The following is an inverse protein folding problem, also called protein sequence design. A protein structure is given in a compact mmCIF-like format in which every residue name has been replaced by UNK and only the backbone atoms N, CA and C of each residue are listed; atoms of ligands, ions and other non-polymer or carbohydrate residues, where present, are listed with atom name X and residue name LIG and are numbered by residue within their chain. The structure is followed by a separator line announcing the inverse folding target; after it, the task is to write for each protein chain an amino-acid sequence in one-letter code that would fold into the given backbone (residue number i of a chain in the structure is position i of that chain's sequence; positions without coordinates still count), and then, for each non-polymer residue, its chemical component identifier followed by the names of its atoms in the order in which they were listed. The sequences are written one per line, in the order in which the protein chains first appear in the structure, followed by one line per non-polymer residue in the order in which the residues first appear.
data_IF_153013619530
#
_entry.id   IF_153013619530
#
_cell.length_a   1.000
_cell.length_b   1.000
_cell.length_c   1.000
_cell.angle_alpha   90.00
_cell.angle_beta   90.00
_cell.angle_gamma   90.00
#
_symmetry.space_group_name_H-M   'P 1'
#
loop_
_entity.id
_entity.type
_entity.pdbx_description
1 polymer ?
#
# COMPACT_ATOMS: atom_id res chain seq x y z
N UNK A 1 -33.14 12.22 -2.75
CA UNK A 1 -32.62 13.00 -3.27
C UNK A 1 -31.53 12.47 -4.31
N UNK A 2 -30.89 13.11 -5.24
CA UNK A 2 -30.12 12.37 -6.11
C UNK A 2 -28.29 11.98 -4.85
N UNK A 3 -28.25 10.60 -5.69
CA UNK A 3 -27.21 9.97 -4.73
C UNK A 3 -25.68 9.95 -5.44
N UNK A 4 -24.38 9.77 -5.21
CA UNK A 4 -23.66 10.17 -5.56
C UNK A 4 -22.70 9.61 -4.94
N UNK A 5 -21.85 8.00 -5.68
CA UNK A 5 -20.32 7.83 -5.31
C UNK A 5 -19.46 8.99 -5.59
N UNK A 6 -18.64 9.28 -4.56
CA UNK A 6 -17.59 10.18 -4.81
C UNK A 6 -16.16 9.39 -4.29
N UNK A 7 -15.08 9.48 -5.38
CA UNK A 7 -13.81 8.98 -5.05
C UNK A 7 -13.04 9.88 -5.43
N UNK A 8 -11.81 9.91 -4.39
CA UNK A 8 -10.37 10.83 -4.54
C UNK A 8 -9.61 10.16 -3.80
N UNK A 9 -8.45 10.07 -4.92
CA UNK A 9 -7.03 10.08 -4.48
C UNK A 9 -5.97 11.40 -3.93
N UNK A 10 -5.91 10.95 -2.42
CA UNK A 10 -4.61 12.00 -1.92
C UNK A 10 -2.94 11.79 -2.20
N UNK A 11 -2.45 12.67 -2.55
CA UNK A 11 -0.88 12.47 -2.42
C UNK A 11 -0.52 11.10 -1.74
N UNK A 12 0.62 10.71 -1.72
CA UNK A 12 1.52 9.32 -1.12
C UNK A 12 2.37 10.26 -0.09
N UNK A 13 2.47 11.37 0.32
CA UNK A 13 3.41 12.36 1.63
C UNK A 13 2.12 12.38 2.41
N UNK A 14 0.96 12.42 2.33
CA UNK A 14 -0.33 12.70 3.55
C UNK A 14 -0.22 11.25 4.07
N UNK A 15 -0.50 11.63 5.77
CA UNK A 15 -0.72 10.20 6.24
C UNK A 15 -1.72 9.42 5.87
N UNK A 16 -1.67 8.52 6.62
CA UNK A 16 -3.66 7.75 6.86
C UNK A 16 -4.19 9.01 7.35
N UNK A 17 -3.95 9.42 8.75
CA UNK A 17 -4.75 10.24 9.33
C UNK A 17 -4.94 11.56 9.16
N UNK A 18 -4.36 12.04 8.09
CA UNK A 18 -4.06 13.29 7.31
C UNK A 18 -5.60 12.66 6.19
N UNK A 19 -5.55 11.99 5.15
CA UNK A 19 -6.55 11.21 4.62
C UNK A 19 -8.14 11.21 4.94
N UNK A 20 -7.71 10.54 6.06
CA UNK A 20 -9.41 10.79 6.84
C UNK A 20 -9.72 12.11 7.37
N UNK A 21 -8.40 13.07 7.93
CA UNK A 21 -9.33 14.27 8.16
C UNK A 21 -9.84 14.92 6.87
N UNK A 22 -9.23 14.74 5.76
CA UNK A 22 -10.04 15.74 4.28
C UNK A 22 -11.30 14.82 4.33
N UNK A 23 -11.33 13.69 4.54
CA UNK A 23 -12.76 12.82 4.24
C UNK A 23 -13.73 13.47 5.12
N UNK A 24 -13.57 13.72 6.60
CA UNK A 24 -13.94 14.15 7.23
C UNK A 24 -14.73 16.44 7.18
N UNK A 25 -13.61 16.93 6.89
CA UNK A 25 -13.46 18.30 6.20
C UNK A 25 -14.92 18.11 4.65
N UNK A 26 -14.93 17.28 4.09
CA UNK A 26 -15.83 17.19 2.80
C UNK A 26 -17.03 16.88 3.21
N UNK A 27 -16.87 15.60 3.98
CA UNK A 27 -18.36 15.40 4.96
C UNK A 27 -18.50 16.65 5.78
N UNK A 28 -18.45 17.33 6.37
CA UNK A 28 -18.75 18.24 6.93
C UNK A 28 -19.71 19.59 5.79
N UNK A 29 -18.47 19.64 5.22
CA UNK A 29 -18.98 20.54 4.00
C UNK A 29 -20.63 20.14 3.35
N UNK A 30 -20.29 18.75 2.93
CA UNK A 30 -21.86 18.42 2.69
C UNK A 30 -22.80 18.55 3.15
N UNK A 31 -22.68 18.26 4.59
CA UNK A 31 -23.89 18.47 5.98
C UNK A 31 -24.03 19.79 6.19
N UNK A 32 -23.20 21.03 5.88
CA UNK A 32 -23.52 22.26 5.72
C UNK A 32 -24.51 22.52 5.15
N UNK A 33 -24.29 21.78 3.76
CA UNK A 33 -24.85 21.99 2.47
C UNK A 33 -26.33 21.16 2.61
N UNK A 34 -26.83 20.43 3.34
CA UNK A 34 -28.40 19.96 3.47
C UNK A 34 -28.14 18.37 3.06
N UNK A 35 -26.50 17.61 2.85
CA UNK A 35 -26.78 16.62 2.29
C UNK A 35 -26.40 15.53 3.55
N UNK A 36 -26.38 14.42 3.30
CA UNK A 36 -25.47 13.29 4.38
C UNK A 36 -24.63 12.42 3.72
N UNK A 37 -23.47 12.37 4.47
CA UNK A 37 -22.76 10.81 3.85
C UNK A 37 -22.84 9.48 4.52
N UNK A 38 -23.45 8.42 4.11
CA UNK A 38 -23.95 7.63 4.85
C UNK A 38 -23.17 6.84 4.94
N UNK A 39 -21.84 6.16 3.87
CA UNK A 39 -20.93 5.73 4.40
C UNK A 39 -19.31 6.48 3.66
N UNK A 40 -18.07 6.07 4.57
CA UNK A 40 -17.16 6.37 4.19
C UNK A 40 -16.24 5.54 3.95
N UNK A 41 -15.36 4.83 2.61
CA UNK A 41 -14.26 3.83 2.98
C UNK A 41 -13.39 4.42 2.89
N UNK A 42 -12.06 3.87 3.70
CA UNK A 42 -10.66 4.60 3.58
C UNK A 42 -10.08 3.16 2.94
N UNK A 43 -9.75 2.95 1.66
CA UNK A 43 -9.15 1.52 0.86
C UNK A 43 -7.48 1.59 1.04
N UNK A 44 -6.75 2.76 1.93
CA UNK A 44 -5.79 2.92 2.40
C UNK A 44 -4.61 3.54 1.36
N UNK A 45 -3.61 3.13 0.85
CA UNK A 45 -2.46 3.19 0.25
C UNK A 45 -2.16 2.17 -0.53
N UNK A 46 -2.65 3.00 -2.29
CA UNK A 46 -2.29 1.79 -3.11
C UNK A 46 -1.74 2.65 -4.59
N UNK A 47 -1.35 1.60 -5.19
CA UNK A 47 -0.56 1.81 -6.70
C UNK A 47 -1.14 2.49 -7.45
N UNK A 48 -0.94 3.17 -8.57
CA UNK A 48 -1.53 3.78 -9.82
C UNK A 48 -1.55 3.15 -10.91
N UNK A 49 -1.67 2.93 -11.73
CA UNK A 49 -1.55 2.50 -12.67
C UNK A 49 -0.53 3.31 -13.66
N UNK A 50 -0.20 4.68 -13.17
CA UNK A 50 0.66 5.14 -14.06
C UNK A 50 0.49 6.75 -13.01
N UNK A 51 1.97 7.79 -13.52
CA UNK A 51 2.12 8.78 -12.71
C UNK A 51 1.23 9.80 -12.60
N UNK A 52 1.07 10.35 -11.64
CA UNK A 52 0.23 11.52 -11.22
C UNK A 52 1.08 12.41 -10.69
N UNK A 53 1.23 13.88 -10.97
CA UNK A 53 2.22 15.07 -10.31
C UNK A 53 3.46 14.12 -9.72
N UNK A 54 4.03 13.35 -10.55
CA UNK A 54 5.43 12.34 -9.53
C UNK A 54 5.06 11.24 -9.06
N UNK A 55 3.43 11.40 -8.27
CA UNK A 55 3.30 10.31 -7.18
C UNK A 55 3.24 9.03 -8.38
N UNK A 56 3.66 7.99 -7.63
CA UNK A 56 3.24 6.12 -7.89
C UNK A 56 2.24 5.83 -6.99
N UNK A 57 1.89 6.38 -5.84
CA UNK A 57 1.16 5.43 -4.96
C UNK A 57 -0.21 6.76 -4.43
N UNK A 58 -1.33 7.00 -4.03
CA UNK A 58 -1.96 7.53 -3.66
C UNK A 58 -2.90 6.74 -2.64
N UNK A 59 -3.39 7.25 -1.33
CA UNK A 59 -4.89 7.03 -0.27
C UNK A 59 -5.60 7.45 -1.27
N UNK A 60 -6.56 6.21 -1.15
CA UNK A 60 -8.01 6.22 -1.85
C UNK A 60 -8.69 5.94 -0.77
N UNK A 61 -9.59 7.36 -1.14
CA UNK A 61 -11.28 7.22 -0.34
C UNK A 61 -12.63 7.32 -1.42
N UNK A 62 -13.50 6.33 -0.74
CA UNK A 62 -14.96 6.37 -1.41
C UNK A 62 -15.80 6.92 -0.73
N UNK A 63 -16.60 7.48 -1.31
CA UNK A 63 -17.74 8.75 -0.03
C UNK A 63 -19.23 8.52 -0.81
N UNK A 64 -20.25 7.86 -0.20
CA UNK A 64 -21.17 7.79 -0.83
C UNK A 64 -22.19 8.85 -0.36
N UNK A 65 -22.64 9.36 -0.94
CA UNK A 65 -23.56 11.04 -0.69
C UNK A 65 -24.53 11.31 -0.83
N UNK A 66 -25.75 11.37 0.01
CA UNK A 66 -26.99 11.75 -0.34
C UNK A 66 -26.73 12.98 -0.47
N UNK A 67 -26.89 14.12 -1.66
CA UNK A 67 -27.43 15.46 -1.32
C UNK A 67 -27.57 16.06 -2.62
N UNK A 68 -28.43 17.14 -2.54
CA UNK A 68 -28.32 18.32 -4.03
C UNK A 68 -26.88 18.49 -4.52
N UNK A 69 -27.13 19.06 -6.09
CA UNK A 69 -25.96 18.96 -6.79
C UNK A 69 -24.94 20.29 -6.13
N UNK A 70 -25.98 21.41 -5.71
CA UNK A 70 -25.26 22.11 -4.79
C UNK A 70 -24.16 21.92 -3.95
N UNK A 71 -24.28 20.89 -2.94
CA UNK A 71 -23.53 20.63 -2.11
C UNK A 71 -22.52 19.95 -2.91
N UNK A 72 -22.69 18.81 -3.84
CA UNK A 72 -21.37 18.58 -4.65
C UNK A 72 -21.00 19.40 -4.87
N UNK A 73 -21.40 19.78 -5.87
CA UNK A 73 -20.28 21.10 -6.49
C UNK A 73 -19.66 21.72 -5.82
N UNK A 74 -19.59 22.38 -4.37
CA UNK A 74 -19.19 23.16 -3.30
C UNK A 74 -18.02 22.45 -2.84
N UNK A 75 -18.25 20.96 -3.07
CA UNK A 75 -17.09 19.88 -2.52
C UNK A 75 -15.77 20.16 -3.65
N UNK A 76 -16.45 19.74 -4.60
CA UNK A 76 -15.72 19.55 -5.80
C UNK A 76 -14.27 20.89 -5.71
N UNK A 77 -15.36 21.65 -5.89
CA UNK A 77 -14.87 23.17 -5.73
C UNK A 77 -13.33 23.63 -4.82
N UNK A 78 -13.97 22.82 -3.60
CA UNK A 78 -12.52 23.36 -2.81
C UNK A 78 -12.19 21.75 -2.87
N UNK A 79 -11.97 20.98 -3.34
CA UNK A 79 -11.18 19.38 -3.54
C UNK A 79 -10.72 20.31 -5.12
N UNK A 80 -10.49 21.04 -5.67
CA UNK A 80 -10.15 20.99 -7.24
C UNK A 80 -8.89 22.10 -6.48
N UNK A 81 -8.73 23.17 -5.66
CA UNK A 81 -8.26 23.68 -4.33
C UNK A 81 -6.99 22.75 -3.83
N UNK A 82 -7.60 22.08 -3.37
CA UNK A 82 -6.66 21.29 -2.47
C UNK A 82 -5.47 20.71 -3.39
N UNK A 83 -4.19 21.29 -2.63
CA UNK A 83 -2.92 20.76 -3.65
C UNK A 83 -2.63 18.99 -3.13
N UNK A 84 -3.50 18.79 -1.87
CA UNK A 84 -3.44 17.02 -1.96
C UNK A 84 -4.31 16.51 -2.43
N UNK A 85 -4.92 16.98 -3.28
CA UNK A 85 -5.95 16.04 -4.05
C UNK A 85 -5.13 15.86 -5.34
N UNK A 86 -4.93 14.79 -5.85
CA UNK A 86 -4.06 14.59 -7.31
C UNK A 86 -5.20 14.32 -8.30
N UNK A 87 -6.20 13.30 -7.75
CA UNK A 87 -8.06 13.71 -8.56
C UNK A 87 -8.81 12.79 -8.04
N UNK A 88 -10.56 13.19 -8.37
CA UNK A 88 -11.20 12.80 -8.03
C UNK A 88 -12.24 12.35 -8.91
N UNK A 89 -12.84 11.85 -8.45
CA UNK A 89 -14.47 11.23 -9.44
C UNK A 89 -15.43 11.29 -9.07
N UNK A 90 -16.75 11.74 -9.42
CA UNK A 90 -18.11 12.01 -8.76
C UNK A 90 -19.04 11.42 -9.47
N UNK A 91 -19.65 10.30 -9.24
CA UNK A 91 -20.95 9.43 -9.97
C UNK A 91 -22.19 9.34 -9.96
N UNK A 92 -23.10 9.92 -10.57
CA UNK A 92 -24.31 9.63 -10.10
C UNK A 92 -24.84 8.03 -9.80
N UNK A 93 -25.41 7.78 -9.28
CA UNK A 93 -25.98 6.51 -9.26
C UNK A 93 -27.67 6.55 -8.55
N UNK A 94 -27.94 5.13 -8.99
CA UNK A 94 -29.44 5.08 -9.01
C UNK A 94 -29.97 4.34 -7.29
N UNK A 95 -28.79 3.98 -6.67
CA UNK A 95 -29.03 3.25 -5.74
C UNK A 95 -27.73 3.32 -4.79
N UNK A 96 -27.60 2.94 -3.74
CA UNK A 96 -26.31 3.09 -2.33
C UNK A 96 -26.04 1.73 -2.35
N UNK A 97 -25.03 0.90 -2.96
CA UNK A 97 -24.35 -0.36 -2.39
C UNK A 97 -24.26 -0.35 -0.74
N UNK A 98 -24.72 -0.42 -0.01
CA UNK A 98 -24.56 -1.23 2.01
C UNK A 98 -23.86 -1.75 1.47
N UNK A 99 -23.25 -2.95 0.84
CA UNK A 99 -22.23 -3.70 1.21
C UNK A 99 -20.75 -2.78 1.23
N UNK A 100 -19.85 -4.02 1.49
CA UNK A 100 -18.14 -3.44 1.37
C UNK A 100 -17.86 -3.20 0.28
N UNK A 101 -17.11 -2.36 -0.31
CA UNK A 101 -16.53 -2.34 -1.54
C UNK A 101 -15.68 -3.63 -1.86
N UNK A 102 -15.48 -3.75 -3.19
CA UNK A 102 -15.13 -5.18 -3.84
C UNK A 102 -13.53 -4.82 -3.67
N UNK A 103 -13.10 -3.39 -3.18
CA UNK A 103 -11.81 -3.06 -2.94
C UNK A 103 -11.44 -3.59 -1.30
N UNK A 104 -12.15 -3.74 -0.53
CA UNK A 104 -12.13 -4.46 1.09
C UNK A 104 -12.31 -5.90 0.92
N UNK A 105 -13.29 -6.24 0.29
CA UNK A 105 -13.41 -7.55 0.01
C UNK A 105 -12.59 -8.84 -0.57
N UNK A 106 -11.58 -8.09 -1.40
CA UNK A 106 -10.21 -8.91 -1.70
C UNK A 106 -9.21 -8.60 -0.82
N UNK A 107 -9.04 -8.17 0.15
CA UNK A 107 -8.10 -8.36 1.21
C UNK A 107 -8.66 -9.56 2.10
N UNK A 108 -9.55 -9.49 2.55
CA UNK A 108 -10.22 -10.51 3.14
C UNK A 108 -9.77 -11.96 2.84
N UNK A 109 -9.98 -12.43 1.51
CA UNK A 109 -9.95 -13.44 0.29
C UNK A 109 -7.81 -14.13 0.06
N UNK A 110 -7.00 -12.97 0.51
CA UNK A 110 -5.35 -13.43 0.60
C UNK A 110 -5.63 -13.86 1.58
N UNK A 111 -5.65 -12.90 2.70
CA UNK A 111 -4.70 -13.72 3.83
C UNK A 111 -5.21 -15.04 4.75
N UNK A 112 -6.15 -15.23 3.35
CA UNK A 112 -6.91 -17.25 3.82
C UNK A 112 -5.69 -18.41 2.94
N UNK A 113 -4.52 -17.58 2.26
CA UNK A 113 -4.24 -18.89 1.58
C UNK A 113 -2.79 -19.35 1.95
N UNK A 114 -2.44 -18.53 2.89
CA UNK A 114 -1.18 -18.92 3.35
C UNK A 114 -0.23 -18.66 4.72
N UNK A 115 -1.58 -19.80 5.49
CA UNK A 115 -1.10 -21.01 6.56
C UNK A 115 -1.81 -22.19 6.32
N UNK A 116 -1.11 -23.27 5.38
CA UNK A 116 -1.51 -24.44 5.33
C UNK A 116 -1.27 -24.95 4.09
N UNK A 117 0.44 -25.40 4.38
CA UNK A 117 1.24 -25.81 3.80
C UNK A 117 2.41 -26.60 5.09
N UNK A 118 1.76 -26.73 6.09
CA UNK A 118 1.93 -27.72 7.18
C UNK A 118 1.72 -29.37 6.14
N UNK A 119 2.84 -29.88 6.23
CA UNK A 119 2.92 -31.79 6.65
C UNK A 119 2.30 -32.15 5.19
N UNK A 120 3.62 -32.49 4.21
CA UNK A 120 3.57 -33.68 3.71
C UNK A 120 5.04 -34.07 4.10
N UNK A 121 4.72 -34.89 4.69
CA UNK A 121 6.26 -35.83 5.77
C UNK A 121 7.06 -36.59 4.25
N UNK A 122 8.28 -36.15 4.28
CA UNK A 122 9.29 -37.17 3.68
C UNK A 122 8.99 -38.76 4.05
N UNK A 123 8.15 -39.05 3.87
CA UNK A 123 8.16 -40.82 4.19
C UNK A 123 7.63 -41.35 2.72
N UNK A 124 8.34 -42.09 2.26
CA UNK A 124 8.32 -43.64 1.99
C UNK A 124 8.54 -43.50 0.38
N UNK A 125 9.48 -43.71 -0.05
CA UNK A 125 9.82 -44.99 -1.33
C UNK A 125 8.98 -45.20 -2.48
N UNK A 126 8.95 -45.45 -3.82
CA UNK A 126 8.91 -45.52 -4.75
C UNK A 126 9.44 -45.81 -6.27
N UNK A 127 11.00 -46.57 -6.66
CA UNK A 127 10.84 -46.28 -7.75
C UNK A 127 10.76 -46.17 -9.28
N UNK A 128 10.61 -45.55 -9.88
CA UNK A 128 11.20 -45.64 -11.56
C UNK A 128 11.92 -44.64 -11.77
N UNK A 129 13.35 -45.47 -12.16
CA UNK A 129 13.38 -46.12 -13.46
C UNK A 129 13.82 -45.92 -14.70
N UNK A 130 15.47 -46.09 -14.76
CA UNK A 130 16.41 -45.82 -16.25
C UNK A 130 16.18 -44.63 -17.11
N UNK A 131 16.62 -43.78 -16.71
CA UNK A 131 17.89 -43.40 -17.98
C UNK A 131 19.18 -43.06 -18.25
N UNK A 132 20.23 -43.63 -18.63
CA UNK A 132 21.21 -43.72 -19.08
C UNK A 132 21.63 -42.87 -19.76
N UNK A 133 22.22 -41.84 -19.41
CA UNK A 133 23.52 -41.29 -20.34
C UNK A 133 25.04 -41.01 -19.90
N UNK A 134 25.58 -42.16 -20.03
CA UNK A 134 27.16 -42.30 -19.98
C UNK A 134 27.82 -41.63 -21.35
N UNK A 135 28.71 -40.61 -20.75
CA UNK A 135 29.64 -39.89 -21.68
C UNK A 135 30.23 -39.17 -20.27
N UNK A 136 31.27 -39.49 -19.92
CA UNK A 136 32.68 -39.10 -20.38
C UNK A 136 33.83 -38.80 -19.70
N UNK A 137 34.24 -38.79 -18.66
CA UNK A 137 35.46 -38.55 -18.18
C UNK A 137 35.99 -36.91 -17.82
N UNK A 138 35.97 -37.03 -16.61
CA UNK A 138 37.32 -36.22 -16.58
C UNK A 138 37.62 -34.53 -16.29
N UNK A 139 38.59 -34.46 -14.76
CA UNK A 139 38.88 -33.46 -14.64
C UNK A 139 38.69 -32.52 -13.44
N UNK A 140 39.59 -32.68 -12.11
CA UNK A 140 39.30 -32.55 -10.78
C UNK A 140 39.48 -30.95 -10.57
N UNK A 141 39.29 -30.26 -9.09
CA UNK A 141 39.80 -28.87 -9.09
C UNK A 141 39.18 -28.70 -7.95
N UNK A 142 39.11 -29.51 -6.49
CA UNK A 142 39.50 -28.99 -4.89
C UNK A 142 39.30 -27.37 -4.97
N UNK A 143 38.04 -26.69 -4.15
CA UNK A 143 37.90 -25.63 -3.75
C UNK A 143 37.61 -25.41 -2.32
N UNK A 144 38.41 -26.04 -1.30
CA UNK A 144 38.42 -25.36 -0.27
C UNK A 144 38.49 -23.96 -0.42
N UNK A 145 37.95 -23.08 0.31
CA UNK A 145 38.36 -21.89 0.79
C UNK A 145 37.42 -20.75 1.31
N UNK A 146 36.90 -20.23 2.07
CA UNK A 146 36.89 -18.88 2.71
C UNK A 146 35.00 -18.13 2.96
N UNK A 147 35.18 -18.70 4.38
CA UNK A 147 33.82 -17.71 5.22
C UNK A 147 33.91 -16.33 4.83
N UNK A 148 32.90 -16.29 5.01
CA UNK A 148 32.40 -14.51 4.45
C UNK A 148 32.40 -13.74 5.50
N UNK A 149 33.37 -12.85 5.93
CA UNK A 149 33.20 -12.33 7.20
C UNK A 149 32.32 -10.67 6.42
N UNK A 150 31.90 -10.24 7.59
CA UNK A 150 30.80 -8.96 6.97
C UNK A 150 31.66 -7.76 7.14
N UNK A 151 31.73 -7.32 5.56
CA UNK A 151 32.45 -6.23 4.96
C UNK A 151 32.14 -4.99 5.57
N UNK A 152 33.14 -4.15 6.24
CA UNK A 152 33.15 -2.88 6.98
C UNK A 152 33.84 -1.89 5.88
N UNK A 153 32.23 -0.86 4.90
CA UNK A 153 32.82 0.33 4.62
C UNK A 153 34.41 1.00 4.87
N UNK A 154 34.94 1.37 3.88
CA UNK A 154 36.08 2.14 3.64
C UNK A 154 35.75 2.83 2.75
N UNK A 155 36.22 4.35 3.24
CA UNK A 155 36.41 5.15 2.45
C UNK A 155 38.04 5.42 1.85
N UNK A 156 38.26 6.47 1.02
CA UNK A 156 39.43 6.53 0.06
C UNK A 156 40.26 6.84 0.57
N UNK A 157 40.60 7.41 1.70
CA UNK A 157 41.91 7.78 2.37
C UNK A 157 42.54 7.21 3.21
N UNK A 158 41.92 5.84 3.89
CA UNK A 158 42.68 5.21 4.86
C UNK A 158 43.16 5.29 6.29
N UNK A 159 42.19 5.73 7.08
CA UNK A 159 42.38 6.17 8.09
C UNK A 159 41.34 5.97 9.18
N UNK A 160 41.31 4.76 10.19
CA UNK A 160 39.99 4.79 10.61
C UNK A 160 39.42 5.91 11.28
N UNK A 161 38.23 6.39 11.08
CA UNK A 161 37.37 7.04 12.25
C UNK A 161 36.46 6.39 12.97
N UNK A 162 36.96 5.66 14.09
CA UNK A 162 36.15 5.69 15.25
C UNK A 162 34.89 6.41 15.72
N UNK A 163 33.75 5.95 15.66
CA UNK A 163 32.32 6.82 16.00
C UNK A 163 32.91 7.49 17.79
N UNK A 164 32.83 8.78 17.77
CA UNK A 164 32.76 9.12 19.16
C UNK A 164 30.80 9.45 19.42
N UNK A 165 31.04 8.35 20.36
CA UNK A 165 29.93 8.56 21.41
C UNK A 165 29.99 9.20 22.86
N UNK A 166 29.57 10.63 22.49
CA UNK A 166 29.44 11.51 23.67
C UNK A 166 28.50 11.13 24.73
N UNK A 167 28.46 10.54 25.06
CA UNK A 167 27.88 10.47 26.50
C UNK A 167 26.73 11.64 27.79
N UNK A 168 26.54 12.68 27.11
CA UNK A 168 26.08 13.39 28.12
C UNK A 168 25.12 13.06 29.51
N UNK A 169 25.95 13.20 30.84
CA UNK A 169 25.35 12.76 31.93
C UNK A 169 24.06 13.31 31.95
N UNK A 170 23.23 12.55 32.63
CA UNK A 170 22.18 12.76 33.87
C UNK A 170 22.66 13.50 34.78
N UNK A 171 22.62 14.71 35.69
CA UNK A 171 22.99 15.52 36.83
C UNK A 171 21.81 16.38 37.45
N UNK A 172 21.14 16.11 38.32
CA UNK A 172 19.98 16.46 39.10
C UNK A 172 19.53 17.80 38.87
#
# INVERSE_FOLDING_TARGET
MPLYEHVFLARQDVTAQQAEALATQYKDVIEANGGSVPKTESWGLKSIAFRIRKNRKAHYTLMNIDAPHAAVAEMERQMSINEDILRFMTVKVEALEEGQSAMLQKRDRDDRGERGFGDRGFGGGGGFGGRDRGFGGGGGGDRSGGGGGPRRFRDRDGSDVEPVVEAVATEE
#
